data_IF_792255610743
#
_entry.id   IF_792255610743
#
_cell.length_a   1.000
_cell.length_b   1.000
_cell.length_c   1.000
_cell.angle_alpha   90.00
_cell.angle_beta   90.00
_cell.angle_gamma   90.00
#
_symmetry.space_group_name_H-M   'P 1'
#
loop_
_entity.id
_entity.type
_entity.pdbx_description
1 polymer ?
#
# COMPACT_ATOMS: atom_id res chain seq x y z
N UNK A 1 -1.72 -7.45 -33.19
CA UNK A 1 -1.06 -7.47 -31.47
C UNK A 1 -1.87 -6.82 -31.01
N UNK A 2 -1.92 -7.92 -29.59
CA UNK A 2 -3.01 -7.27 -28.37
C UNK A 2 -1.72 -6.53 -27.39
N UNK A 3 -2.69 -5.60 -27.53
CA UNK A 3 -2.31 -4.22 -26.95
C UNK A 3 -2.59 -3.56 -26.20
N UNK A 4 -2.71 -3.99 -24.58
CA UNK A 4 -4.08 -3.78 -23.88
C UNK A 4 -3.00 -2.43 -22.22
N UNK A 5 -3.47 -1.46 -21.70
CA UNK A 5 -2.66 -1.01 -21.16
C UNK A 5 -2.35 -1.56 -19.74
N UNK A 6 -3.52 -2.06 -19.40
CA UNK A 6 -3.71 -3.19 -17.79
C UNK A 6 -2.49 -4.53 -18.66
N UNK A 7 -2.56 -4.83 -19.39
CA UNK A 7 -1.33 -5.76 -19.30
C UNK A 7 0.27 -5.28 -19.48
N UNK A 8 0.15 -4.08 -20.31
CA UNK A 8 1.79 -3.46 -19.94
C UNK A 8 1.94 -3.18 -18.38
N UNK A 9 1.27 -3.05 -17.74
CA UNK A 9 1.29 -2.41 -16.16
C UNK A 9 1.53 -3.85 -15.35
N UNK A 10 0.54 -4.57 -15.59
CA UNK A 10 0.91 -5.96 -15.08
C UNK A 10 2.38 -7.13 -15.30
N UNK A 11 2.60 -6.54 -16.59
CA UNK A 11 4.44 -6.95 -17.32
C UNK A 11 5.18 -6.40 -16.91
N UNK A 12 5.04 -5.02 -15.86
CA UNK A 12 5.94 -4.45 -15.60
C UNK A 12 6.36 -4.58 -13.68
N UNK A 13 4.77 -4.83 -13.51
CA UNK A 13 4.56 -5.33 -12.35
C UNK A 13 5.69 -6.65 -11.89
N UNK A 14 5.67 -7.79 -12.73
CA UNK A 14 6.34 -9.30 -13.03
C UNK A 14 7.31 -8.70 -13.30
N UNK A 15 7.84 -8.07 -14.38
CA UNK A 15 9.59 -8.28 -14.84
C UNK A 15 10.27 -7.61 -13.38
N UNK A 16 9.51 -6.49 -12.26
CA UNK A 16 10.26 -6.47 -11.44
C UNK A 16 10.31 -6.95 -10.13
N UNK A 17 8.81 -8.04 -10.34
CA UNK A 17 9.13 -9.56 -9.32
C UNK A 17 9.98 -10.12 -9.12
N UNK A 18 10.18 -10.42 -10.64
CA UNK A 18 11.10 -11.83 -11.24
C UNK A 18 12.62 -11.50 -11.19
N UNK A 19 12.92 -10.09 -11.01
CA UNK A 19 14.81 -9.69 -10.97
C UNK A 19 15.05 -9.90 -9.57
N UNK A 20 14.12 -10.14 -8.52
CA UNK A 20 14.47 -10.67 -7.48
C UNK A 20 14.19 -12.51 -7.02
N UNK A 21 13.73 -13.33 -8.14
CA UNK A 21 14.36 -14.04 -8.39
C UNK A 21 16.07 -14.69 -7.93
N UNK A 22 15.75 -15.01 -6.34
CA UNK A 22 17.23 -15.55 -6.41
C UNK A 22 17.91 -14.70 -5.19
N UNK A 23 16.93 -13.88 -4.29
CA UNK A 23 17.68 -12.86 -3.77
C UNK A 23 16.36 -12.34 -2.97
N UNK A 24 16.62 -11.72 -1.59
CA UNK A 24 15.13 -11.59 -0.75
C UNK A 24 14.67 -10.60 -1.12
N UNK A 25 13.07 -10.20 -1.29
CA UNK A 25 12.43 -9.33 -1.96
C UNK A 25 12.79 -7.78 -1.21
N UNK A 26 12.93 -7.06 -1.66
CA UNK A 26 13.08 -5.79 -1.39
C UNK A 26 11.68 -4.99 -0.99
N UNK A 27 10.99 -4.95 -0.06
CA UNK A 27 9.27 -4.55 0.01
C UNK A 27 9.81 -3.02 -0.56
N UNK A 28 10.97 -2.30 -0.38
CA UNK A 28 10.98 -0.99 -0.78
C UNK A 28 10.67 -0.74 -2.05
N UNK A 29 11.15 -1.60 -3.18
CA UNK A 29 10.89 -1.61 -4.52
C UNK A 29 10.05 -2.10 -5.20
N UNK A 30 9.60 -3.27 -4.15
CA UNK A 30 7.71 -3.04 -4.85
C UNK A 30 7.02 -1.93 -4.35
N UNK A 31 6.89 -1.55 -2.81
CA UNK A 31 5.99 -0.45 -2.90
C UNK A 31 6.31 0.54 -4.02
N UNK A 32 7.54 0.60 -4.52
CA UNK A 32 7.54 2.13 -5.28
C UNK A 32 7.45 1.67 -6.95
N UNK A 33 7.34 0.36 -7.38
CA UNK A 33 6.54 -0.22 -8.49
C UNK A 33 5.52 -0.20 -7.87
N UNK A 34 4.34 -0.26 -7.22
CA UNK A 34 3.10 -0.28 -7.33
C UNK A 34 2.69 1.35 -7.06
N UNK A 35 3.37 2.11 -6.63
CA UNK A 35 3.50 3.96 -6.31
C UNK A 35 3.46 4.12 -7.91
N UNK A 36 4.53 3.46 -8.91
CA UNK A 36 4.24 4.29 -10.32
C UNK A 36 3.41 3.74 -10.96
N UNK A 37 2.89 2.21 -10.86
CA UNK A 37 2.01 1.82 -11.57
C UNK A 37 0.53 2.36 -11.62
N UNK A 38 0.15 2.09 -10.34
CA UNK A 38 -1.25 2.58 -9.18
C UNK A 38 -0.87 4.05 -9.54
N UNK A 39 -0.25 4.66 -9.71
CA UNK A 39 -0.35 6.80 -9.06
C UNK A 39 -0.86 6.37 -7.46
N UNK A 40 -0.50 5.79 -6.34
CA UNK A 40 -0.98 6.02 -4.74
C UNK A 40 0.08 6.10 -4.36
N UNK A 41 0.24 6.28 -3.39
CA UNK A 41 0.83 6.11 -2.10
C UNK A 41 0.46 4.96 -1.62
N UNK A 42 2.00 3.99 -1.32
CA UNK A 42 2.05 2.47 -1.05
C UNK A 42 2.51 2.55 0.32
N UNK A 43 1.79 1.53 0.98
CA UNK A 43 2.54 1.15 2.68
C UNK A 43 2.43 -0.33 2.58
N UNK A 44 3.52 -1.10 2.90
CA UNK A 44 3.44 -2.76 2.88
C UNK A 44 3.56 -3.11 4.32
N UNK A 45 2.95 -3.33 5.26
CA UNK A 45 3.08 -3.44 6.70
C UNK A 45 2.31 -5.20 7.18
N UNK A 46 3.73 -5.87 8.23
CA UNK A 46 3.09 -6.73 8.20
C UNK A 46 2.06 -6.64 9.77
N UNK A 47 2.04 -8.19 10.24
CA UNK A 47 0.51 -8.36 11.32
C UNK A 47 0.73 -7.71 12.21
N UNK A 48 1.89 -7.31 12.81
CA UNK A 48 2.56 -6.22 13.88
C UNK A 48 2.13 -4.59 13.47
N UNK A 49 1.68 -4.42 12.46
CA UNK A 49 1.89 -3.32 11.95
C UNK A 49 3.73 -2.35 11.32
N UNK A 50 4.56 -3.11 11.59
CA UNK A 50 6.10 -2.83 10.87
C UNK A 50 5.61 -2.68 9.86
N UNK A 51 6.44 -1.24 9.36
CA UNK A 51 6.19 -1.00 7.91
C UNK A 51 7.48 -1.68 7.05
N UNK A 52 6.90 -2.70 6.73
CA UNK A 52 7.96 -3.29 5.68
C UNK A 52 8.81 -3.01 3.99
N UNK A 53 8.04 -1.84 3.86
CA UNK A 53 8.53 -0.81 2.63
C UNK A 53 7.06 0.28 2.55
N UNK A 54 7.48 1.36 2.02
CA UNK A 54 6.90 2.31 1.25
C UNK A 54 6.71 2.89 0.51
N UNK A 55 6.13 3.78 -0.43
CA UNK A 55 6.39 4.76 -1.32
C UNK A 55 5.60 5.24 -1.56
N UNK A 56 5.86 6.84 -2.02
CA UNK A 56 5.22 7.93 -1.58
C UNK A 56 5.45 8.72 -2.79
N UNK A 57 3.72 9.05 -3.91
CA UNK A 57 3.82 10.09 -4.58
C UNK A 57 4.18 11.68 -4.73
N UNK A 58 5.33 12.37 -5.39
CA UNK A 58 5.89 13.48 -5.05
C UNK A 58 5.31 14.93 -4.48
N UNK A 59 3.51 14.30 -4.57
CA UNK A 59 2.72 15.27 -3.94
C UNK A 59 2.55 15.24 -2.88
N UNK A 60 2.70 14.11 -2.13
CA UNK A 60 2.49 14.19 -0.91
C UNK A 60 3.42 13.93 0.09
N UNK A 61 4.60 15.15 -0.08
CA UNK A 61 5.29 15.29 0.86
C UNK A 61 4.57 15.99 2.56
N UNK A 62 4.44 15.49 3.15
CA UNK A 62 3.97 16.26 4.52
C UNK A 62 5.23 15.67 5.45
N UNK A 63 5.66 16.51 5.79
CA UNK A 63 7.09 16.63 7.23
C UNK A 63 6.54 15.83 8.13
N UNK A 64 5.66 15.84 9.27
CA UNK A 64 4.88 15.37 9.92
C UNK A 64 4.87 13.33 9.44
N UNK A 65 4.29 12.87 8.45
CA UNK A 65 4.49 11.47 7.67
C UNK A 65 5.69 11.41 7.79
N UNK A 66 6.62 12.01 6.32
CA UNK A 66 8.00 12.02 6.18
C UNK A 66 8.78 11.68 7.72
N UNK A 67 8.44 12.45 8.63
CA UNK A 67 9.35 12.85 10.03
C UNK A 67 9.07 11.67 11.24
N UNK A 68 7.97 11.48 11.27
CA UNK A 68 6.73 10.17 12.17
C UNK A 68 7.23 8.79 11.85
N UNK A 69 6.67 8.33 10.56
CA UNK A 69 6.83 7.39 9.48
C UNK A 69 8.50 6.85 9.43
N UNK A 70 8.84 7.57 8.78
CA UNK A 70 10.47 7.23 8.97
C UNK A 70 11.36 7.19 10.05
N UNK A 71 10.63 7.49 11.26
CA UNK A 71 11.59 6.82 12.26
C UNK A 71 11.21 5.98 13.38
N UNK A 72 9.59 5.90 12.85
CA UNK A 72 9.45 4.49 14.00
C UNK A 72 8.78 3.29 13.00
N UNK A 73 8.80 3.67 11.58
CA UNK A 73 8.58 2.32 10.97
C UNK A 73 7.54 1.79 11.63
N UNK A 74 6.74 2.21 11.90
CA UNK A 74 5.01 1.07 12.64
C UNK A 74 4.22 2.17 12.46
N UNK A 75 2.89 1.40 11.89
CA UNK A 75 1.58 1.89 11.82
C UNK A 75 0.67 1.60 13.67
N UNK A 76 0.38 2.94 14.14
CA UNK A 76 -0.04 2.93 15.15
C UNK A 76 -1.17 1.90 15.66
N UNK A 77 -1.07 0.79 16.79
CA UNK A 77 -2.29 -0.24 17.11
C UNK A 77 -3.57 -0.26 16.82
N UNK A 78 -3.90 0.99 17.15
CA UNK A 78 -5.48 1.10 16.45
C UNK A 78 -5.69 1.02 15.64
N UNK A 79 -4.61 1.73 14.52
CA UNK A 79 -5.18 2.09 13.34
C UNK A 79 -4.69 0.75 12.49
N UNK A 80 -3.84 0.05 13.05
CA UNK A 80 -2.94 -1.55 12.17
C UNK A 80 -4.50 -2.55 12.67
N UNK A 81 -4.92 -2.41 13.95
CA UNK A 81 -6.35 -3.51 14.57
C UNK A 81 -7.30 -2.76 13.38
N UNK A 82 -7.21 -1.70 13.00
CA UNK A 82 -8.50 -1.16 11.91
C UNK A 82 -8.48 -1.83 10.40
N UNK A 83 -6.93 -1.76 10.14
CA UNK A 83 -6.35 -2.57 9.01
C UNK A 83 -6.36 -4.17 8.96
N UNK A 84 -6.77 -4.45 10.16
CA UNK A 84 -7.49 -6.18 10.07
C UNK A 84 -8.21 -6.70 10.17
N UNK A 85 -9.02 -5.97 10.58
CA UNK A 85 -10.27 -6.17 10.40
C UNK A 85 -11.21 -7.32 9.91
N UNK A 86 -10.68 -7.01 8.15
CA UNK A 86 -11.69 -7.71 6.94
C UNK A 86 -10.44 -8.19 6.39
N UNK A 87 -10.98 -9.78 5.98
CA UNK A 87 -9.92 -10.60 5.08
C UNK A 87 -10.40 -10.64 3.79
N UNK A 88 -11.36 -9.39 3.67
CA UNK A 88 -11.52 -8.71 2.19
C UNK A 88 -10.52 -7.74 1.64
N UNK A 89 -10.57 -7.84 1.00
CA UNK A 89 -10.00 -5.78 0.27
C UNK A 89 -11.06 -4.77 0.05
N UNK A 90 -10.85 -4.24 1.10
CA UNK A 90 -11.85 -3.26 1.21
C UNK A 90 -11.23 -1.50 0.23
N UNK A 91 -12.02 -1.43 -0.62
CA UNK A 91 -12.04 -0.15 -1.57
C UNK A 91 -12.72 0.95 -1.42
N UNK A 92 -12.24 2.09 -1.75
CA UNK A 92 -11.94 3.35 -1.89
C UNK A 92 -12.88 3.72 -0.40
N UNK A 93 -12.18 3.57 0.67
CA UNK A 93 -12.88 4.16 1.50
C UNK A 93 -12.40 5.32 2.30
N UNK A 94 -13.05 6.36 1.85
CA UNK A 94 -13.38 7.80 2.21
C UNK A 94 -13.15 8.12 4.00
N UNK A 95 -12.27 9.33 3.90
CA UNK A 95 -11.78 9.87 5.43
C UNK A 95 -12.72 10.10 5.69
N UNK A 96 -13.17 9.65 6.90
CA UNK A 96 -14.15 10.17 7.89
C UNK A 96 -14.22 11.33 9.02
N UNK A 97 -13.03 11.42 9.35
CA UNK A 97 -12.44 12.49 10.64
C UNK A 97 -11.33 12.83 9.71
N UNK A 98 -11.04 14.45 9.86
CA UNK A 98 -9.43 14.87 9.18
C UNK A 98 -8.55 14.40 10.38
N UNK A 99 -8.76 13.54 11.26
CA UNK A 99 -6.97 12.95 11.75
C UNK A 99 -6.02 12.38 11.24
N UNK A 100 -4.88 12.97 11.98
CA UNK A 100 -3.78 12.41 10.80
C UNK A 100 -3.39 11.04 11.60
N UNK A 101 -3.74 10.31 11.18
CA UNK A 101 -3.61 8.67 11.77
C UNK A 101 -2.00 8.42 12.20
N UNK A 102 -0.94 9.51 12.30
CA UNK A 102 0.41 9.11 13.13
C UNK A 102 0.60 9.82 14.18
N UNK A 103 -0.33 11.04 14.46
CA UNK A 103 0.02 11.72 15.52
C UNK A 103 -1.30 12.31 16.17
N UNK A 104 -1.63 11.80 17.26
CA UNK A 104 -2.77 12.16 18.01
C UNK A 104 -3.39 13.64 18.42
N UNK A 105 -4.59 14.00 18.14
CA UNK A 105 -4.88 15.10 18.51
C UNK A 105 -4.26 16.22 17.30
N UNK A 106 -4.02 15.95 15.98
CA UNK A 106 -3.62 17.29 15.21
C UNK A 106 -4.80 16.63 13.57
N UNK A 107 -5.18 17.71 12.98
CA UNK A 107 -5.52 17.63 11.72
C UNK A 107 -4.29 16.89 10.70
N UNK A 108 -4.91 15.93 10.16
CA UNK A 108 -3.91 15.45 8.60
C UNK A 108 -4.10 17.04 7.83
N UNK A 109 -2.99 17.56 7.05
CA UNK A 109 -2.53 18.06 6.68
C UNK A 109 -3.70 18.41 4.67
N UNK A 110 -3.64 16.72 4.57
CA UNK A 110 -4.36 16.35 3.22
C UNK A 110 -5.96 15.48 4.03
N UNK A 111 -7.03 16.55 3.40
CA UNK A 111 -8.23 16.19 3.38
C UNK A 111 -8.67 15.21 2.15
N UNK A 112 -9.76 14.99 2.12
CA UNK A 112 -10.66 14.03 1.25
C UNK A 112 -9.71 12.99 0.86
N UNK A 113 -8.96 12.14 1.47
CA UNK A 113 -8.23 10.61 1.35
C UNK A 113 -9.27 9.58 1.12
N UNK A 114 -8.30 9.28 0.10
CA UNK A 114 -9.70 7.84 -0.30
C UNK A 114 -8.30 6.76 -0.43
N UNK A 115 -8.68 5.37 0.45
CA UNK A 115 -7.88 4.66 1.09
C UNK A 115 -8.09 3.32 0.52
N UNK A 116 -7.14 2.39 -0.27
CA UNK A 116 -8.23 1.38 -0.56
C UNK A 116 -6.97 0.09 0.53
N UNK A 117 -7.45 -1.17 1.39
CA UNK A 117 -6.59 -1.60 2.01
C UNK A 117 -6.91 -2.64 1.87
N UNK A 118 -5.67 -3.95 1.01
CA UNK A 118 -5.84 -5.24 0.79
C UNK A 118 -4.95 -6.35 1.69
N UNK A 119 -5.62 -7.20 1.63
CA UNK A 119 -4.84 -8.16 2.55
C UNK A 119 -3.96 -8.93 2.08
N UNK A 120 -2.25 -9.29 3.07
CA UNK A 120 -1.91 -10.11 2.48
C UNK A 120 -1.68 -11.58 3.05
N UNK A 121 -1.83 -12.32 1.99
CA UNK A 121 -2.42 -13.58 3.03
C UNK A 121 -1.06 -14.56 1.96
N UNK A 122 -0.41 -15.43 2.85
CA UNK A 122 0.58 -16.45 2.45
C UNK A 122 0.33 -17.50 3.53
N UNK A 123 0.65 -18.87 2.55
CA UNK A 123 0.24 -20.17 3.47
C UNK A 123 -1.05 -20.26 4.00
N UNK A 124 -2.32 -19.37 3.24
CA UNK A 124 -3.65 -19.81 4.01
C UNK A 124 -3.53 -18.71 5.13
N UNK A 125 -2.72 -17.65 5.75
CA UNK A 125 -2.38 -16.98 6.62
C UNK A 125 -2.55 -15.60 6.78
N UNK A 126 -3.24 -14.60 6.89
CA UNK A 126 -3.22 -13.32 6.85
C UNK A 126 -1.83 -13.26 7.70
N UNK A 127 -0.95 -12.18 6.59
CA UNK A 127 0.76 -12.16 6.98
C UNK A 127 1.11 -10.34 7.16
N UNK A 128 -0.13 -9.70 6.59
CA UNK A 128 0.00 -8.06 6.69
C UNK A 128 -1.07 -7.30 6.04
N UNK A 129 -0.50 -6.34 5.52
CA UNK A 129 -1.59 -5.51 4.67
C UNK A 129 -1.13 -4.40 3.32
N UNK A 130 -1.34 -4.67 2.44
CA UNK A 130 -1.11 -3.89 1.55
C UNK A 130 -2.06 -2.32 1.56
N UNK A 131 -1.77 -1.12 1.85
CA UNK A 131 -2.44 0.34 1.79
C UNK A 131 -2.32 0.82 0.64
N UNK A 132 -2.60 1.07 0.61
CA UNK A 132 -2.88 2.07 -1.01
C UNK A 132 -3.89 3.79 -0.56
N UNK A 133 -3.53 4.66 -0.62
CA UNK A 133 -3.69 6.17 -0.40
C UNK A 133 -4.03 7.14 -1.82
N UNK A 134 -4.75 7.64 -2.00
CA UNK A 134 -4.53 8.90 -3.32
C UNK A 134 -5.74 10.01 -2.61
N UNK A 135 -5.84 11.24 -3.24
CA UNK A 135 -6.30 11.89 -3.05
C UNK A 135 -7.62 11.79 -4.63
N UNK A 136 -8.99 12.57 -4.32
CA UNK A 136 -9.60 13.10 -5.28
C UNK A 136 -9.92 12.08 -6.16
N UNK A 137 -9.52 11.24 -6.33
CA UNK A 137 -9.90 9.86 -7.59
C UNK A 137 -9.83 9.14 -7.18
N UNK A 138 -10.97 8.07 -7.12
CA UNK A 138 -11.55 6.38 -6.85
C UNK A 138 -10.63 5.26 -7.76
N UNK A 139 -10.10 4.35 -6.85
CA UNK A 139 -9.01 3.17 -7.21
C UNK A 139 -10.61 2.70 -8.02
N UNK A 140 -10.06 2.31 -9.14
CA UNK A 140 -10.74 1.62 -9.98
C UNK A 140 -10.44 -0.20 -10.44
N UNK A 141 -11.14 -0.94 -11.04
CA UNK A 141 -11.01 -2.42 -11.53
C UNK A 141 -9.02 -2.29 -11.69
N UNK A 142 -8.73 -1.64 -12.82
CA UNK A 142 -7.15 -2.09 -13.43
C UNK A 142 -6.55 -1.89 -11.64
N UNK A 143 -6.66 -0.55 -11.38
CA UNK A 143 -5.73 -0.72 -9.89
C UNK A 143 -5.56 -1.60 -9.34
N UNK A 144 -6.95 -2.00 -8.51
CA UNK A 144 -7.23 -2.68 -7.69
C UNK A 144 -6.77 -4.41 -8.49
N UNK A 145 -6.75 -5.04 -9.46
CA UNK A 145 -5.83 -5.91 -10.08
C UNK A 145 -4.90 -5.83 -9.77
N UNK A 146 -3.89 -4.80 -10.03
CA UNK A 146 -2.46 -4.13 -10.11
C UNK A 146 -1.99 -4.73 -8.27
N UNK A 147 -3.05 -4.23 -7.90
CA UNK A 147 -2.58 -3.95 -6.18
C UNK A 147 -2.70 -5.59 -5.42
N UNK A 148 -3.83 -6.02 -5.97
CA UNK A 148 -4.13 -7.53 -5.50
C UNK A 148 -2.46 -8.89 -5.45
N UNK A 149 -2.40 -8.44 -7.20
CA UNK A 149 -0.85 -8.89 -7.50
C UNK A 149 -0.18 -8.99 -6.83
N UNK A 150 0.09 -7.70 -6.38
CA UNK A 150 1.21 -7.02 -5.66
C UNK A 150 1.17 -7.64 -4.64
N UNK A 151 -0.08 -7.57 -3.80
CA UNK A 151 0.08 -8.45 -2.31
C UNK A 151 -0.15 -9.69 -2.48
N UNK A 152 -0.53 -10.42 -3.24
CA UNK A 152 -0.35 -11.82 -3.85
C UNK A 152 1.54 -11.73 -3.86
N UNK A 153 2.35 -11.38 -4.29
CA UNK A 153 3.26 -11.29 -4.12
C UNK A 153 4.36 -11.20 -3.44
N UNK A 154 3.80 -10.05 -2.41
CA UNK A 154 4.61 -9.96 -0.81
C UNK A 154 4.31 -11.01 -0.17
N UNK A 155 2.95 -11.09 -0.19
CA UNK A 155 2.63 -12.83 0.51
C UNK A 155 3.34 -13.77 0.15
N UNK A 156 4.01 -14.14 -0.88
CA UNK A 156 4.92 -15.10 -1.28
C UNK A 156 6.40 -15.20 -0.44
N UNK A 157 6.51 -13.82 -0.23
CA UNK A 157 7.82 -13.98 0.19
C UNK A 157 8.48 -13.23 1.87
N UNK A 158 7.02 -13.08 2.35
CA UNK A 158 6.69 -13.01 3.69
C UNK A 158 7.07 -14.30 4.78
#
# INVERSE_FOLDING_TARGET
MISSPLLEKTRRINKILQKTAGQRVDFKEVAEVLKNVIHANCYIADRQGDILGFALVDEFECELMVNNVLREVKFPEDYNEFLLKSEESRVNLRQKSNDCVFVVEEDCLFTNKITTVIPIVGGGKRLGTLLLARFNELFDAEDLILAETGATVVGMEI
#
